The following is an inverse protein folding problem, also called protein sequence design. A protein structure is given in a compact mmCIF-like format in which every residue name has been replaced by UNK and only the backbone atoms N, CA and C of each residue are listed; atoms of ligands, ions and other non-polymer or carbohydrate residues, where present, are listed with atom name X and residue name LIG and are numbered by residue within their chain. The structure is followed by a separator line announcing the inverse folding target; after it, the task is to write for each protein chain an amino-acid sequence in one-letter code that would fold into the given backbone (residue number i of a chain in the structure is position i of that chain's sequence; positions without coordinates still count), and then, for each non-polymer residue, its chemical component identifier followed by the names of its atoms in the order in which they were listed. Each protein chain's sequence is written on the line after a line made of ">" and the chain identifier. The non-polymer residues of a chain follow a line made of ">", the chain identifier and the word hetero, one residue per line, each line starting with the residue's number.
data_IF_674564308636
#
_entry.id   IF_674564308636
#
_cell.length_a   1.000
_cell.length_b   1.000
_cell.length_c   1.000
_cell.angle_alpha   90.00
_cell.angle_beta   90.00
_cell.angle_gamma   90.00
#
_symmetry.space_group_name_H-M   'P 1'
#
loop_
_entity.id
_entity.type
_entity.pdbx_description
1 polymer ?
#
# COMPACT_ATOMS: atom_id res chain seq x y z
N UNK A 1 -7.06 -5.80 14.17
CA UNK A 1 -7.20 -4.91 12.66
C UNK A 1 -6.11 -4.81 12.19
N UNK A 2 -6.01 -4.90 11.09
CA UNK A 2 -5.06 -5.16 10.08
C UNK A 2 -5.10 -3.98 9.35
N UNK A 3 -4.32 -2.86 9.09
CA UNK A 3 -5.11 -1.71 8.21
C UNK A 3 -3.54 -1.17 7.07
N UNK A 4 -3.68 -1.01 5.99
CA UNK A 4 -2.94 -0.63 5.53
C UNK A 4 -2.71 0.29 5.25
N UNK A 5 -1.79 1.36 5.25
CA UNK A 5 -1.23 2.75 5.16
C UNK A 5 -0.89 3.09 3.91
N UNK A 6 -1.24 3.39 2.65
CA UNK A 6 -0.64 3.45 1.48
C UNK A 6 0.06 5.32 1.51
N UNK A 7 1.01 6.17 1.09
CA UNK A 7 1.36 7.54 1.05
C UNK A 7 1.83 7.95 -0.58
N UNK A 8 1.66 8.84 -1.04
CA UNK A 8 2.09 9.16 -2.37
C UNK A 8 2.53 10.82 -1.95
N UNK A 9 3.95 11.07 -2.44
CA UNK A 9 4.25 12.68 -2.42
C UNK A 9 5.13 12.48 -3.65
N UNK A 10 5.53 14.12 -3.52
CA UNK A 10 6.29 14.63 -4.59
C UNK A 10 8.03 13.94 -4.59
N UNK A 11 8.83 14.26 -3.47
CA UNK A 11 9.76 13.54 -2.73
C UNK A 11 9.84 12.18 -2.27
N UNK A 12 10.97 11.28 -2.32
CA UNK A 12 10.60 10.25 -1.60
C UNK A 12 10.95 10.57 -0.02
N UNK A 13 11.35 11.45 0.44
CA UNK A 13 11.79 11.43 1.69
C UNK A 13 10.71 11.81 2.71
N UNK A 14 9.18 12.97 1.89
CA UNK A 14 8.52 13.04 2.66
C UNK A 14 7.68 11.70 2.63
N UNK A 15 7.68 10.77 1.92
CA UNK A 15 6.47 9.16 1.83
C UNK A 15 7.00 8.57 3.22
N UNK A 16 9.19 8.87 3.21
CA UNK A 16 9.17 7.62 4.50
C UNK A 16 9.16 8.37 6.05
N UNK A 17 8.96 9.82 5.69
CA UNK A 17 8.72 10.50 6.99
C UNK A 17 7.13 10.20 7.60
N UNK A 18 6.49 10.53 6.53
CA UNK A 18 4.85 10.19 6.23
C UNK A 18 4.78 9.07 7.44
N UNK A 19 5.10 7.61 6.61
CA UNK A 19 5.17 6.99 6.85
C UNK A 19 5.43 6.30 7.98
N UNK A 20 6.85 7.36 8.38
CA UNK A 20 7.20 6.95 9.66
C UNK A 20 6.21 7.39 11.11
N UNK A 21 5.97 8.88 10.60
CA UNK A 21 5.02 9.05 11.75
C UNK A 21 3.76 9.02 12.08
N UNK A 22 2.79 8.09 10.83
CA UNK A 22 1.33 7.86 10.72
C UNK A 22 1.40 6.66 11.48
N UNK A 23 1.04 6.17 12.93
CA UNK A 23 0.61 5.33 13.70
C UNK A 23 -0.66 5.22 14.11
N UNK A 24 -1.83 6.23 13.82
CA UNK A 24 -3.22 6.42 14.50
C UNK A 24 -3.95 6.23 13.25
N UNK A 25 -5.12 5.50 13.63
CA UNK A 25 -6.28 4.70 12.85
C UNK A 25 -7.10 5.75 12.26
N UNK A 26 -7.26 7.07 13.40
CA UNK A 26 -8.02 7.73 12.48
C UNK A 26 -7.17 8.81 10.95
N UNK A 27 -6.11 8.92 11.20
CA UNK A 27 -5.11 9.44 10.62
C UNK A 27 -4.62 8.41 9.28
N UNK A 28 -4.58 7.30 9.37
CA UNK A 28 -4.85 6.07 8.55
C UNK A 28 -6.06 6.35 7.24
N UNK A 29 -6.81 6.80 7.93
CA UNK A 29 -8.59 6.31 6.95
C UNK A 29 -8.32 7.88 6.15
N UNK A 30 -7.97 9.12 6.64
CA UNK A 30 -7.85 10.46 6.07
C UNK A 30 -6.56 10.17 4.44
N UNK A 31 -6.18 9.80 4.87
CA UNK A 31 -4.27 9.29 4.35
C UNK A 31 -5.07 8.76 2.90
N UNK A 32 -5.93 7.32 3.12
CA UNK A 32 -6.38 6.71 2.04
C UNK A 32 -7.47 6.80 1.34
N UNK A 33 -8.09 8.36 1.47
CA UNK A 33 -9.06 9.01 0.57
C UNK A 33 -8.25 9.73 -0.08
N UNK A 34 -7.60 10.53 0.50
CA UNK A 34 -6.50 11.54 -0.04
C UNK A 34 -5.51 10.92 -1.21
N UNK A 35 -4.97 9.67 -1.25
CA UNK A 35 -4.65 8.64 -2.18
C UNK A 35 -5.11 7.58 -3.47
N UNK A 36 -6.29 7.76 -2.98
CA UNK A 36 -7.25 6.94 -4.19
C UNK A 36 -7.57 8.14 -5.47
N UNK A 37 -7.29 9.88 -4.80
CA UNK A 37 -7.16 10.62 -5.90
C UNK A 37 -5.31 10.69 -7.09
N UNK A 38 -5.44 10.81 -8.13
CA UNK A 38 -4.37 10.96 -9.05
C UNK A 38 -3.64 12.61 -8.65
N UNK A 39 -3.00 12.74 -7.84
CA UNK A 39 -2.71 14.19 -7.84
C UNK A 39 -1.65 14.27 -8.49
N UNK A 40 -1.26 15.44 -9.09
CA UNK A 40 -0.48 15.22 -10.19
C UNK A 40 0.84 15.95 -9.37
N UNK A 41 1.99 15.43 -10.14
CA UNK A 41 3.31 15.81 -9.25
C UNK A 41 3.78 14.41 -7.99
N UNK A 42 2.95 13.93 -7.86
CA UNK A 42 3.17 12.94 -6.78
C UNK A 42 3.70 11.31 -7.04
N UNK A 43 4.87 11.60 -7.61
CA UNK A 43 6.02 10.53 -8.55
C UNK A 43 6.17 9.48 -7.65
N UNK A 44 6.45 9.62 -6.45
CA UNK A 44 6.61 8.84 -5.09
C UNK A 44 5.60 8.23 -4.50
N UNK A 45 5.41 6.43 -4.20
CA UNK A 45 4.43 5.67 -3.42
C UNK A 45 5.23 5.18 -2.57
N UNK A 46 4.49 4.42 -1.23
CA UNK A 46 4.86 4.13 -0.54
C UNK A 46 3.93 3.12 0.10
N UNK A 47 4.00 2.17 1.15
CA UNK A 47 2.89 1.73 1.71
C UNK A 47 3.37 0.84 3.26
N UNK A 48 2.65 0.70 4.18
CA UNK A 48 3.21 0.41 5.13
C UNK A 48 2.06 -0.47 6.16
N UNK A 49 2.61 -1.24 6.99
CA UNK A 49 1.77 -2.33 7.72
C UNK A 49 1.94 -2.09 8.63
N UNK A 50 0.82 -2.14 10.05
CA UNK A 50 1.44 -1.75 11.87
C UNK A 50 1.98 -2.75 12.25
N UNK A 51 1.77 -4.20 12.04
CA UNK A 51 2.35 -5.80 12.30
C UNK A 51 3.48 -6.02 11.62
N UNK A 52 3.89 -5.34 10.71
CA UNK A 52 5.55 -5.31 10.02
C UNK A 52 5.32 -4.08 8.69
N UNK A 53 5.86 -3.41 9.67
CA UNK A 53 6.26 -2.14 8.65
C UNK A 53 7.53 -1.78 8.47
N UNK A 54 6.79 -2.91 6.72
CA UNK A 54 7.83 -3.08 5.87
C UNK A 54 7.52 -1.97 4.73
N UNK A 55 8.78 -1.03 5.04
CA UNK A 55 8.50 0.17 4.18
C UNK A 55 9.24 -0.06 2.81
N UNK A 56 8.23 -0.61 1.64
CA UNK A 56 8.88 -0.79 0.35
C UNK A 56 8.13 0.27 -0.16
N UNK A 57 9.38 0.97 -0.28
CA UNK A 57 8.94 2.57 -1.49
C UNK A 57 9.73 1.80 -2.68
N UNK A 58 8.34 1.35 -3.27
CA UNK A 58 8.24 1.08 -4.80
C UNK A 58 8.22 2.76 -5.71
N UNK A 59 9.70 2.69 -5.84
CA UNK A 59 10.14 3.66 -6.63
C UNK A 59 9.86 3.40 -8.01
N UNK A 60 8.84 3.36 -7.97
CA UNK A 60 8.32 3.10 -9.79
C UNK A 60 7.61 4.49 -9.81
N UNK A 61 8.43 5.23 -10.12
CA UNK A 61 7.61 6.39 -11.02
C UNK A 61 6.20 5.70 -11.90
N UNK A 62 5.64 6.73 -10.89
CA UNK A 62 4.19 6.53 -11.34
C UNK A 62 4.45 6.37 -13.05
N UNK A 63 4.04 5.53 -13.92
CA UNK A 63 4.21 5.62 -14.86
C UNK A 63 2.77 6.18 -15.81
N UNK A 64 2.72 7.56 -16.23
CA UNK A 64 2.07 8.88 -16.63
C UNK A 64 1.82 7.66 -17.55
N UNK A 65 0.60 6.63 -17.83
CA UNK A 65 -0.05 6.20 -19.02
C UNK A 65 -0.95 5.24 -17.85
N UNK A 66 -1.58 4.19 -18.83
CA UNK A 66 -3.15 3.27 -18.38
C UNK A 66 -2.20 2.28 -18.20
N UNK A 67 -1.64 1.49 -17.00
CA UNK A 67 -1.05 0.37 -16.80
C UNK A 67 -2.44 -0.44 -17.18
N UNK A 68 -2.44 -1.82 -17.63
CA UNK A 68 -2.90 -3.06 -17.50
C UNK A 68 -2.74 -3.64 -16.46
N UNK A 69 -3.87 -4.14 -15.49
CA UNK A 69 -3.72 -5.32 -14.75
C UNK A 69 -4.45 -6.43 -15.07
N UNK A 70 -3.56 -7.42 -14.89
CA UNK A 70 -3.86 -8.67 -15.38
C UNK A 70 -3.96 -9.52 -13.87
N UNK A 71 -4.54 -10.12 -13.87
CA UNK A 71 -5.25 -11.18 -12.99
C UNK A 71 -5.00 -12.48 -13.35
N UNK A 72 -3.75 -13.24 -12.59
CA UNK A 72 -3.40 -14.87 -12.99
C UNK A 72 -4.00 -15.83 -12.07
N UNK A 73 -4.87 -16.54 -12.28
CA UNK A 73 -5.55 -17.73 -11.16
C UNK A 73 -4.51 -18.71 -11.53
N UNK A 74 -3.76 -19.06 -10.02
CA UNK A 74 -2.87 -20.02 -10.01
C UNK A 74 -3.84 -21.40 -10.22
N UNK A 75 -3.21 -22.84 -10.96
CA UNK A 75 -4.12 -24.02 -10.99
C UNK A 75 -3.92 -24.63 -9.14
N UNK A 76 -3.85 -25.91 -9.63
CA UNK A 76 -3.24 -26.98 -8.16
C UNK A 76 -2.33 -26.85 -7.72
N UNK A 77 -2.01 -27.20 -6.78
CA UNK A 77 -0.71 -27.02 -5.61
C UNK A 77 -0.15 -26.29 -4.90
N UNK A 78 -1.13 -25.20 -4.67
CA UNK A 78 -0.55 -23.86 -4.35
C UNK A 78 -1.74 -24.00 -2.64
N UNK A 79 -2.19 -24.63 -2.25
CA UNK A 79 -3.29 -25.04 -1.07
C UNK A 79 -1.81 -25.47 0.21
N UNK A 80 -2.54 -24.95 1.20
CA UNK A 80 -1.51 -24.80 2.53
C UNK A 80 -2.65 -25.08 3.78
N UNK A 81 -2.44 -25.78 4.65
CA UNK A 81 -3.08 -25.56 6.07
C UNK A 81 -3.48 -24.25 7.12
N UNK A 82 -4.53 -23.96 6.99
CA UNK A 82 -4.83 -22.47 6.95
C UNK A 82 -5.26 -21.79 6.50
N UNK A 83 -4.94 -21.93 4.51
CA UNK A 83 -5.34 -20.92 3.81
C UNK A 83 -6.74 -20.59 4.12
N UNK A 84 -6.97 -18.90 4.23
CA UNK A 84 -8.17 -18.41 3.93
C UNK A 84 -8.30 -18.10 5.46
N UNK A 85 -8.02 -18.36 6.38
CA UNK A 85 -7.81 -18.20 8.34
C UNK A 85 -7.18 -17.36 8.23
N UNK A 86 -6.00 -17.02 7.86
CA UNK A 86 -5.34 -15.95 7.51
C UNK A 86 -5.89 -14.62 7.28
N UNK A 87 -6.71 -14.65 6.02
CA UNK A 87 -7.39 -13.74 5.99
C UNK A 87 -8.82 -13.55 6.43
N UNK A 88 -9.19 -14.35 7.60
CA UNK A 88 -10.35 -14.07 8.16
C UNK A 88 -10.34 -13.22 9.74
N UNK A 89 -9.17 -12.73 9.75
CA UNK A 89 -9.12 -11.99 11.24
C UNK A 89 -9.26 -10.31 10.86
N UNK A 90 -9.71 -10.06 9.74
CA UNK A 90 -9.92 -8.38 9.47
C UNK A 90 -11.71 -8.49 10.46
#
# INVERSE_FOLDING_TARGET
>A
MTWLLPFSAKPASAVDFALSTVRDSQRTWLLNIIQNTNIPSHHSRGYCMPKACKIEIDRLKSKTGLTQTWFILPGLGNQYEGMGRDLRTQ
#
